data_IF_256314723335
#
_entry.id   IF_256314723335
#
_cell.length_a   1.000
_cell.length_b   1.000
_cell.length_c   1.000
_cell.angle_alpha   90.00
_cell.angle_beta   90.00
_cell.angle_gamma   90.00
#
_symmetry.space_group_name_H-M   'P 1'
#
loop_
_entity.id
_entity.type
_entity.pdbx_description
1 polymer ?
#
# COMPACT_ATOMS: atom_id res chain seq x y z
N UNK A 1 -4.44 39.65 73.89
CA UNK A 1 -3.78 40.01 72.59
C UNK A 1 -2.83 38.86 72.42
N UNK A 2 -2.05 38.35 73.15
CA UNK A 2 -1.10 37.16 73.25
C UNK A 2 -1.89 35.88 72.82
N UNK A 3 -3.13 35.76 73.30
CA UNK A 3 -3.95 33.89 73.09
C UNK A 3 -4.00 33.55 71.47
N UNK A 4 -4.40 34.76 70.95
CA UNK A 4 -5.01 35.16 69.55
C UNK A 4 -3.66 35.04 68.11
N UNK A 5 -2.91 35.44 68.66
CA UNK A 5 -1.75 35.50 68.37
C UNK A 5 -0.96 33.96 67.97
N UNK A 6 -0.87 33.63 69.20
CA UNK A 6 -0.11 32.07 69.15
C UNK A 6 -1.45 31.04 68.03
N UNK A 7 -2.64 31.33 68.50
CA UNK A 7 -3.37 30.34 67.58
C UNK A 7 -3.53 30.11 66.01
N UNK A 8 -3.40 31.64 65.66
CA UNK A 8 -3.34 32.38 64.37
C UNK A 8 -2.08 31.62 63.97
N UNK A 9 -0.91 31.46 65.08
CA UNK A 9 0.43 30.73 63.77
C UNK A 9 0.32 29.74 63.68
N UNK A 10 -0.34 28.93 64.79
CA UNK A 10 -0.59 27.15 65.06
C UNK A 10 -1.75 26.66 63.57
N UNK A 11 -2.65 27.42 63.33
CA UNK A 11 -3.39 27.29 62.15
C UNK A 11 -2.38 27.52 60.73
N UNK A 12 -1.72 28.71 60.79
CA UNK A 12 -0.92 28.56 59.95
C UNK A 12 0.33 27.32 59.56
N UNK A 13 0.81 27.52 60.41
CA UNK A 13 2.15 26.24 60.66
C UNK A 13 0.74 24.67 59.72
N UNK A 14 -0.17 24.59 60.44
CA UNK A 14 -1.07 23.26 59.54
C UNK A 14 -1.35 23.43 58.45
N UNK A 15 -1.91 24.57 58.10
CA UNK A 15 -2.27 24.89 56.81
C UNK A 15 -1.19 25.04 55.72
N UNK A 16 0.44 25.67 56.29
CA UNK A 16 1.71 24.69 55.75
C UNK A 16 2.20 23.63 55.71
N UNK A 17 1.64 22.61 56.44
CA UNK A 17 2.33 21.74 56.10
C UNK A 17 1.08 20.45 55.61
N UNK A 18 -0.62 21.47 55.67
CA UNK A 18 -1.34 20.41 54.52
C UNK A 18 -1.13 20.92 53.29
N UNK A 19 -0.79 22.12 53.01
CA UNK A 19 -0.12 22.37 51.43
C UNK A 19 0.82 21.55 51.22
N UNK A 20 1.70 21.74 51.89
CA UNK A 20 2.97 21.00 51.67
C UNK A 20 2.72 19.48 51.29
N UNK A 21 1.92 18.63 52.28
CA UNK A 21 1.57 17.40 51.71
C UNK A 21 0.74 17.07 50.35
N UNK A 22 -0.02 18.13 50.29
CA UNK A 22 -0.79 18.36 48.70
C UNK A 22 -0.06 18.66 48.21
N UNK A 23 0.95 19.16 48.17
CA UNK A 23 2.26 19.56 46.53
C UNK A 23 2.74 18.35 46.85
N UNK A 24 3.59 17.36 47.67
CA UNK A 24 3.72 16.37 47.29
C UNK A 24 3.20 15.42 47.01
N UNK A 25 1.82 15.10 47.08
CA UNK A 25 1.01 13.98 46.84
C UNK A 25 0.74 14.31 45.31
N UNK A 26 0.60 15.34 44.63
CA UNK A 26 0.19 15.88 43.57
C UNK A 26 1.37 15.95 42.56
N UNK A 27 2.56 16.22 42.85
CA UNK A 27 4.16 15.58 42.02
C UNK A 27 4.00 14.18 42.45
N UNK A 28 3.94 13.22 42.77
CA UNK A 28 4.08 12.03 42.69
C UNK A 28 3.19 11.64 41.81
N UNK A 29 1.74 11.93 41.91
CA UNK A 29 0.54 11.82 40.90
C UNK A 29 0.85 12.14 39.74
N UNK A 30 1.81 13.39 39.14
CA UNK A 30 2.06 13.77 37.90
C UNK A 30 3.59 12.71 37.66
N UNK A 31 4.40 12.55 38.67
CA UNK A 31 5.61 11.73 38.16
C UNK A 31 5.14 10.03 37.90
N UNK A 32 3.82 9.47 38.36
CA UNK A 32 3.58 8.59 37.89
C UNK A 32 3.04 8.44 36.22
N UNK A 33 1.98 9.19 36.48
CA UNK A 33 1.23 9.53 34.23
C UNK A 33 2.33 9.93 33.86
N UNK A 34 3.30 10.73 34.07
CA UNK A 34 4.45 10.88 32.72
C UNK A 34 5.36 9.68 32.62
N UNK A 35 5.69 8.41 33.76
CA UNK A 35 6.31 7.56 33.77
C UNK A 35 5.30 6.50 32.85
N UNK A 36 4.14 6.02 33.26
CA UNK A 36 2.90 5.55 32.33
C UNK A 36 3.13 5.68 31.23
N UNK A 37 3.09 7.04 30.51
CA UNK A 37 2.87 7.75 29.39
C UNK A 37 3.95 7.14 28.88
N UNK A 38 5.16 7.47 29.48
CA UNK A 38 6.62 7.21 28.98
C UNK A 38 6.57 5.50 28.36
N UNK A 39 6.22 5.25 29.34
CA UNK A 39 6.06 2.99 28.99
C UNK A 39 5.06 2.93 28.05
N UNK A 40 4.07 3.46 27.98
CA UNK A 40 3.10 3.29 26.94
C UNK A 40 3.98 3.85 25.55
N UNK A 41 4.07 5.02 25.19
CA UNK A 41 4.64 5.42 24.25
C UNK A 41 5.80 4.24 23.96
N UNK A 42 7.10 3.78 24.65
CA UNK A 42 7.96 2.78 23.75
C UNK A 42 7.22 1.17 23.72
N UNK A 43 6.20 1.16 23.90
CA UNK A 43 5.22 -0.08 23.42
C UNK A 43 4.46 0.53 22.15
N UNK A 44 4.14 1.71 21.93
CA UNK A 44 3.73 1.85 20.99
C UNK A 44 4.15 2.34 19.59
N UNK A 45 5.95 2.18 19.92
CA UNK A 45 6.84 2.63 18.56
C UNK A 45 7.56 1.37 18.69
N UNK A 46 7.46 0.58 18.88
CA UNK A 46 8.09 -0.62 18.95
C UNK A 46 7.44 -1.91 17.69
N UNK A 47 6.13 -1.18 17.21
CA UNK A 47 5.97 -2.12 15.87
C UNK A 47 6.22 -1.46 14.65
N UNK A 48 6.65 -0.46 14.57
CA UNK A 48 6.95 0.39 13.15
C UNK A 48 8.62 -0.24 12.78
N UNK A 49 9.58 -0.24 13.95
CA UNK A 49 11.00 -0.55 13.42
C UNK A 49 11.13 -1.79 12.63
N UNK A 50 10.13 -2.98 13.23
CA UNK A 50 9.76 -4.55 12.93
C UNK A 50 9.11 -4.53 12.09
N UNK A 51 8.37 -3.58 11.42
CA UNK A 51 7.36 -3.50 10.23
C UNK A 51 8.29 -2.80 9.08
N UNK A 52 9.17 -1.85 9.41
CA UNK A 52 9.99 -1.27 8.56
C UNK A 52 11.22 -2.23 8.26
N UNK A 53 11.62 -2.52 9.01
CA UNK A 53 12.78 -4.06 9.14
C UNK A 53 12.10 -5.33 8.83
N UNK A 54 10.96 -5.78 8.64
CA UNK A 54 10.44 -6.62 7.31
C UNK A 54 10.14 -5.79 6.49
N UNK A 55 9.82 -5.07 6.07
CA UNK A 55 9.16 -4.87 5.17
C UNK A 55 10.98 -4.26 3.83
N UNK A 56 12.10 -3.53 4.47
CA UNK A 56 13.44 -4.07 4.22
C UNK A 56 13.99 -5.78 4.18
N UNK A 57 14.04 -7.07 4.80
CA UNK A 57 14.08 -8.01 4.56
C UNK A 57 13.23 -8.66 3.35
N UNK A 58 11.75 -8.10 3.09
CA UNK A 58 11.20 -8.69 2.45
C UNK A 58 11.42 -7.73 0.63
N UNK A 59 11.63 -6.88 0.81
CA UNK A 59 12.43 -6.34 -0.03
C UNK A 59 13.64 -6.48 -0.86
N UNK A 60 14.55 -6.71 0.15
CA UNK A 60 15.96 -7.83 0.13
C UNK A 60 15.74 -8.97 -0.63
N UNK A 61 15.71 -9.81 0.09
CA UNK A 61 14.87 -11.22 -0.26
C UNK A 61 14.12 -10.70 -1.29
N UNK A 62 13.06 -10.44 -1.93
CA UNK A 62 12.57 -10.27 -3.23
C UNK A 62 13.55 -10.15 -4.49
N UNK A 63 14.43 -9.10 -3.91
CA UNK A 63 15.31 -8.92 -5.31
C UNK A 63 16.58 -9.63 -5.60
N UNK A 64 16.82 -9.94 -4.15
CA UNK A 64 18.20 -11.38 -4.12
C UNK A 64 17.46 -12.81 -4.48
N UNK A 65 16.38 -13.12 -3.81
CA UNK A 65 15.90 -14.74 -4.46
C UNK A 65 15.06 -14.21 -6.09
N UNK A 66 14.40 -13.12 -6.36
CA UNK A 66 14.22 -13.46 -7.92
C UNK A 66 15.60 -13.17 -8.34
N UNK A 67 16.11 -12.50 -8.75
CA UNK A 67 17.70 -12.59 -9.02
C UNK A 67 17.78 -13.84 -9.12
N UNK A 68 18.14 -14.48 -8.46
CA UNK A 68 18.81 -15.45 -8.00
C UNK A 68 17.83 -16.95 -9.17
N UNK A 69 16.33 -16.69 -8.73
CA UNK A 69 15.49 -17.44 -9.41
C UNK A 69 15.11 -17.24 -10.84
N UNK A 70 15.84 -16.02 -11.27
CA UNK A 70 15.48 -15.30 -12.35
C UNK A 70 17.12 -16.40 -13.43
N UNK A 71 17.99 -16.14 -12.49
CA UNK A 71 19.17 -16.95 -13.36
C UNK A 71 19.23 -18.05 -13.29
N UNK A 72 18.23 -18.90 -12.46
CA UNK A 72 17.87 -20.78 -12.53
C UNK A 72 16.98 -20.31 -13.67
N UNK A 73 15.80 -20.02 -14.28
CA UNK A 73 15.31 -20.01 -14.86
C UNK A 73 15.99 -19.60 -16.22
N UNK A 74 17.22 -18.45 -16.07
CA UNK A 74 17.71 -18.33 -17.38
C UNK A 74 18.92 -19.71 -17.76
N UNK A 75 18.78 -20.96 -16.80
CA UNK A 75 20.17 -21.65 -16.82
C UNK A 75 19.18 -23.08 -17.27
N UNK A 76 17.73 -22.94 -16.99
CA UNK A 76 17.12 -24.56 -17.50
C UNK A 76 16.69 -24.06 -19.26
N UNK A 77 17.63 -25.23 -19.77
CA UNK A 77 17.10 -24.88 -21.20
C UNK A 77 15.80 -25.61 -21.94
N UNK A 78 14.86 -26.31 -20.82
CA UNK A 78 13.56 -26.60 -21.28
C UNK A 78 12.30 -25.63 -20.67
N UNK A 79 11.51 -25.15 -21.59
CA UNK A 79 10.54 -24.63 -21.74
C UNK A 79 9.53 -24.32 -20.66
N UNK A 80 9.39 -25.80 -20.36
CA UNK A 80 8.33 -26.37 -19.66
C UNK A 80 8.71 -26.07 -18.12
N UNK A 81 9.73 -26.03 -17.77
CA UNK A 81 10.63 -25.77 -16.50
C UNK A 81 10.72 -25.09 -16.12
N UNK A 82 11.22 -23.97 -17.00
CA UNK A 82 10.74 -22.47 -16.77
C UNK A 82 9.53 -21.62 -16.49
N UNK A 83 8.45 -21.99 -17.24
CA UNK A 83 7.15 -22.18 -16.66
C UNK A 83 6.91 -22.21 -15.57
N UNK A 84 7.24 -23.45 -15.09
CA UNK A 84 6.44 -23.82 -13.46
C UNK A 84 7.70 -23.05 -12.55
N UNK A 85 8.45 -22.85 -12.72
CA UNK A 85 9.67 -22.28 -12.13
C UNK A 85 9.16 -20.39 -11.39
N UNK A 86 8.87 -20.32 -12.87
CA UNK A 86 8.29 -18.90 -13.16
C UNK A 86 6.40 -18.68 -12.28
N UNK A 87 5.83 -19.80 -12.52
CA UNK A 87 4.94 -19.97 -11.45
C UNK A 87 4.69 -19.91 -10.01
N UNK A 88 6.09 -21.06 -9.76
CA UNK A 88 6.26 -20.56 -8.45
C UNK A 88 6.84 -19.61 -7.57
N UNK A 89 7.71 -18.51 -8.95
CA UNK A 89 8.32 -17.06 -8.05
C UNK A 89 6.89 -16.55 -8.12
N UNK A 90 6.01 -16.57 -9.32
CA UNK A 90 4.65 -15.90 -8.44
C UNK A 90 3.93 -15.90 -7.65
N UNK A 91 3.67 -17.29 -7.34
CA UNK A 91 3.13 -17.64 -6.20
C UNK A 91 3.51 -17.57 -5.13
N UNK A 92 5.46 -17.55 -4.84
CA UNK A 92 5.79 -16.72 -3.67
C UNK A 92 5.53 -15.14 -3.59
N UNK A 93 5.77 -15.19 -4.59
CA UNK A 93 5.51 -13.03 -4.92
C UNK A 93 3.91 -13.17 -4.27
N UNK A 94 3.06 -14.11 -4.52
CA UNK A 94 1.60 -13.59 -4.40
C UNK A 94 1.54 -14.10 -2.65
N UNK A 95 1.90 -14.71 -2.24
CA UNK A 95 2.22 -14.89 -0.84
C UNK A 95 2.80 -14.27 0.17
N UNK A 96 3.88 -13.84 -0.27
CA UNK A 96 4.67 -11.98 0.06
C UNK A 96 4.09 -10.76 -0.23
N UNK A 97 3.03 -10.64 -1.20
CA UNK A 97 2.48 -9.44 -1.53
C UNK A 97 1.16 -9.44 -0.50
N UNK A 98 0.14 -10.67 -0.39
CA UNK A 98 -0.73 -10.95 0.68
C UNK A 98 -0.37 -10.00 1.75
N UNK A 99 0.69 -10.30 2.27
CA UNK A 99 0.94 -9.67 3.60
C UNK A 99 1.13 -7.86 3.93
N UNK A 100 1.29 -7.39 2.67
CA UNK A 100 1.52 -6.34 2.61
C UNK A 100 0.25 -5.40 2.03
N UNK A 101 -0.75 -5.99 1.63
CA UNK A 101 -2.14 -5.04 1.45
C UNK A 101 -3.67 -5.49 1.96
N UNK A 102 -3.74 -4.51 2.77
CA UNK A 102 -4.67 -4.00 3.63
C UNK A 102 -5.94 -4.09 2.45
N UNK A 103 -7.42 -4.68 2.93
CA UNK A 103 -8.53 -3.87 2.56
C UNK A 103 -8.55 -2.74 2.59
N UNK A 104 -8.22 -1.64 1.79
CA UNK A 104 -7.99 -0.06 1.46
C UNK A 104 -9.67 0.27 0.69
N UNK A 105 -9.51 2.07 0.85
CA UNK A 105 -10.73 2.57 -0.13
C UNK A 105 -9.56 2.05 -1.99
N UNK A 106 -11.03 2.62 -3.02
CA UNK A 106 -10.10 3.08 -3.98
C UNK A 106 -8.90 3.46 -4.37
N UNK A 107 -9.34 5.05 -4.05
CA UNK A 107 -8.45 5.95 -3.53
C UNK A 107 -7.20 5.99 -2.94
N UNK A 108 -7.05 5.16 -1.91
CA UNK A 108 -6.02 4.64 -1.28
C UNK A 108 -5.23 3.46 -1.76
N UNK A 109 -5.74 2.54 -2.90
CA UNK A 109 -5.20 1.94 -3.40
C UNK A 109 -4.43 2.92 -4.75
N UNK A 110 -5.08 3.69 -5.59
CA UNK A 110 -4.79 4.11 -6.51
C UNK A 110 -3.76 5.42 -5.84
N UNK A 111 -3.67 5.97 -5.06
CA UNK A 111 -2.51 6.69 -4.57
C UNK A 111 -1.46 5.80 -3.94
N UNK A 112 -1.44 4.80 -3.84
CA UNK A 112 -0.16 3.88 -3.74
C UNK A 112 0.52 3.24 -4.59
N UNK A 113 -0.69 3.07 -5.66
CA UNK A 113 0.09 2.80 -7.00
C UNK A 113 0.76 4.02 -7.85
N UNK A 114 0.01 5.08 -7.90
CA UNK A 114 0.67 6.45 -7.89
C UNK A 114 2.57 6.51 -7.38
N UNK A 115 2.05 6.54 -6.16
CA UNK A 115 3.36 6.84 -5.55
C UNK A 115 4.54 5.71 -5.82
N UNK A 116 4.27 4.44 -5.72
CA UNK A 116 5.10 3.15 -6.28
C UNK A 116 5.74 2.92 -7.55
N UNK A 117 4.81 4.09 -8.66
CA UNK A 117 5.26 4.05 -10.25
C UNK A 117 6.10 5.45 -10.38
N UNK A 118 5.72 6.32 -9.20
CA UNK A 118 6.45 7.41 -9.59
C UNK A 118 8.29 7.05 -9.29
N UNK A 119 8.29 6.75 -7.86
CA UNK A 119 9.38 6.35 -7.06
C UNK A 119 9.87 5.41 -8.46
N UNK A 120 9.61 4.23 -8.88
CA UNK A 120 10.38 3.48 -9.74
C UNK A 120 10.96 3.99 -11.15
N UNK A 121 9.72 5.23 -11.55
CA UNK A 121 9.86 5.79 -12.72
C UNK A 121 11.38 6.88 -12.25
N UNK A 122 11.40 7.63 -11.38
CA UNK A 122 12.69 8.33 -11.17
C UNK A 122 13.37 7.93 -10.77
N UNK A 123 13.65 6.65 -10.05
CA UNK A 123 15.13 5.44 -9.86
C UNK A 123 15.41 5.74 -11.46
N UNK A 124 14.90 5.69 -12.87
CA UNK A 124 15.47 5.00 -13.89
C UNK A 124 15.53 6.14 -14.57
N UNK A 125 15.00 8.03 -14.10
CA UNK A 125 15.12 9.06 -14.94
C UNK A 125 13.59 9.27 -15.78
N UNK A 126 12.94 8.14 -15.85
CA UNK A 126 11.70 8.29 -16.42
C UNK A 126 10.60 9.72 -15.41
N UNK A 127 9.35 9.49 -16.54
CA UNK A 127 8.53 10.91 -16.33
C UNK A 127 6.73 9.89 -15.90
N UNK A 128 5.97 10.08 -14.82
CA UNK A 128 4.78 10.08 -14.64
C UNK A 128 4.06 10.89 -14.99
N UNK A 129 3.12 10.41 -15.85
CA UNK A 129 1.80 12.06 -16.18
C UNK A 129 0.84 10.95 -15.17
N UNK A 130 0.44 11.70 -14.43
CA UNK A 130 -1.20 10.97 -13.60
C UNK A 130 -2.12 11.68 -14.05
N UNK A 131 -3.06 11.01 -14.74
CA UNK A 131 -4.30 11.79 -14.80
C UNK A 131 -5.98 11.02 -14.48
N UNK A 132 -5.88 11.64 -12.53
CA UNK A 132 -7.50 10.62 -12.45
C UNK A 132 -8.52 11.68 -12.73
N UNK A 133 -9.73 11.55 -12.89
CA UNK A 133 -10.91 12.31 -12.51
C UNK A 133 -11.31 12.57 -11.49
N UNK A 134 -11.89 13.92 -11.29
CA UNK A 134 -12.54 14.11 -9.79
C UNK A 134 -13.62 13.55 -9.32
N UNK A 135 -14.50 13.13 -9.79
CA UNK A 135 -15.62 12.51 -9.37
C UNK A 135 -15.31 10.53 -9.75
N UNK A 136 -14.76 10.09 -9.12
CA UNK A 136 -14.30 8.78 -8.98
C UNK A 136 -14.88 8.57 -7.55
N UNK A 137 -15.50 7.64 -7.74
CA UNK A 137 -16.16 6.91 -6.16
C UNK A 137 -14.97 6.20 -5.38
N UNK A 138 -15.18 6.29 -4.16
CA UNK A 138 -14.12 5.75 -3.88
C UNK A 138 -14.82 4.10 -2.84
N UNK A 139 -15.29 3.30 -3.61
CA UNK A 139 -15.76 1.90 -2.61
C UNK A 139 -14.78 1.34 -1.36
N UNK A 140 -14.78 0.80 -0.56
CA UNK A 140 -13.91 -0.19 -0.12
C UNK A 140 -13.76 -1.37 -1.11
N UNK A 141 -12.48 -2.25 -1.11
CA UNK A 141 -11.70 -2.54 -1.66
C UNK A 141 -11.21 -3.77 -0.89
N UNK A 142 -11.95 -5.42 -0.92
CA UNK A 142 -11.32 -6.43 -0.18
C UNK A 142 -10.26 -6.53 -1.02
N UNK A 143 -9.25 -7.39 0.07
CA UNK A 143 -7.83 -7.51 -0.11
C UNK A 143 -7.45 -8.25 -1.16
N UNK A 144 -8.57 -8.94 -1.92
CA UNK A 144 -8.25 -9.68 -3.52
C UNK A 144 -8.12 -8.68 -4.57
N UNK A 145 -9.18 -7.52 -4.48
CA UNK A 145 -9.41 -6.96 -5.57
C UNK A 145 -8.30 -5.39 -5.47
N UNK A 146 -7.86 -5.36 -4.44
CA UNK A 146 -6.16 -4.35 -4.24
C UNK A 146 -5.72 -4.66 -4.60
N UNK A 147 -5.58 -6.44 -4.06
CA UNK A 147 -4.12 -7.52 -4.54
C UNK A 147 -3.98 -7.41 -6.23
N UNK A 148 -4.91 -7.66 -6.82
CA UNK A 148 -5.26 -7.75 -8.27
C UNK A 148 -4.76 -6.85 -9.06
N UNK A 149 -5.32 -5.51 -8.49
CA UNK A 149 -5.53 -3.86 -9.25
C UNK A 149 -3.59 -3.38 -9.19
N UNK A 150 -3.56 -3.85 -8.13
CA UNK A 150 -1.78 -3.38 -7.78
C UNK A 150 -0.97 -5.07 -8.79
N UNK A 151 -1.09 -5.74 -8.93
CA UNK A 151 -0.33 -6.08 -9.91
C UNK A 151 -0.52 -6.21 -11.03
N UNK A 152 -1.68 -6.05 -12.00
CA UNK A 152 -1.75 -5.47 -13.33
C UNK A 152 -0.96 -4.69 -13.56
N UNK A 153 -1.26 -3.17 -12.14
CA UNK A 153 -0.32 -1.96 -12.60
C UNK A 153 1.33 -2.26 -12.70
N UNK A 154 1.43 -2.81 -11.73
CA UNK A 154 3.09 -3.55 -11.84
C UNK A 154 3.56 -4.02 -12.65
N UNK A 155 2.68 -4.76 -13.43
CA UNK A 155 2.92 -5.80 -15.02
C UNK A 155 2.95 -4.67 -15.66
N UNK A 156 1.98 -4.31 -15.70
CA UNK A 156 1.75 -3.15 -16.83
C UNK A 156 3.17 -2.28 -16.96
N UNK A 157 3.62 -1.49 -15.86
CA UNK A 157 4.58 -0.75 -15.49
C UNK A 157 6.09 -1.58 -15.60
N UNK A 158 6.03 -2.83 -15.44
CA UNK A 158 7.22 -3.70 -15.52
C UNK A 158 7.81 -3.65 -17.19
N UNK A 159 6.49 -4.11 -17.68
CA UNK A 159 6.51 -4.25 -19.13
C UNK A 159 6.37 -3.17 -20.07
N UNK A 160 6.49 -1.90 -19.79
CA UNK A 160 6.74 -0.44 -20.43
C UNK A 160 8.08 -0.12 -19.69
N UNK A 161 8.51 -0.54 -18.49
CA UNK A 161 10.04 -0.28 -18.63
C UNK A 161 10.87 -1.17 -18.91
N UNK A 162 11.19 -2.17 -18.53
CA UNK A 162 11.75 -3.59 -19.55
C UNK A 162 11.93 -3.69 -21.13
N UNK A 163 10.47 -3.61 -21.56
CA UNK A 163 10.27 -4.30 -22.97
C UNK A 163 10.27 -3.21 -23.61
N UNK A 164 9.86 -2.14 -23.28
CA UNK A 164 9.54 -0.83 -23.87
C UNK A 164 10.20 -0.17 -23.99
N UNK A 165 11.55 -0.05 -22.73
CA UNK A 165 12.62 1.32 -22.51
C UNK A 165 11.80 2.71 -22.28
N UNK A 166 10.48 2.41 -22.05
CA UNK A 166 10.13 3.85 -22.16
C UNK A 166 10.78 4.43 -20.23
N UNK A 167 10.39 5.61 -21.26
CA UNK A 167 10.92 6.95 -20.04
C UNK A 167 10.29 7.89 -19.81
N UNK A 168 8.16 7.94 -20.72
CA UNK A 168 7.55 8.49 -20.08
C UNK A 168 5.93 7.29 -20.37
N UNK A 169 5.54 7.51 -19.01
CA UNK A 169 4.17 6.52 -18.89
C UNK A 169 2.95 7.39 -18.50
N UNK A 170 2.33 7.27 -18.97
CA UNK A 170 0.78 8.24 -18.49
C UNK A 170 -0.02 6.75 -17.96
N UNK A 171 -0.89 7.30 -16.62
CA UNK A 171 -1.72 6.27 -15.90
C UNK A 171 -2.88 7.59 -16.26
N UNK A 172 -3.89 7.00 -16.55
CA UNK A 172 -5.47 7.63 -16.47
C UNK A 172 -6.49 6.65 -15.95
N UNK A 173 -7.07 7.44 -14.48
CA UNK A 173 -7.65 6.95 -14.18
C UNK A 173 -9.70 7.30 -14.45
N UNK A 174 -10.59 6.61 -14.55
CA UNK A 174 -11.66 7.25 -15.12
C UNK A 174 -12.65 6.63 -14.84
N UNK A 175 -13.83 6.80 -14.97
CA UNK A 175 -15.17 6.11 -15.24
C UNK A 175 -15.68 5.44 -16.35
N UNK A 176 -16.60 4.72 -16.53
CA UNK A 176 -16.95 4.39 -17.79
C UNK A 176 -18.41 3.67 -17.21
N UNK A 177 -19.73 4.04 -17.48
CA UNK A 177 -20.96 3.95 -16.52
C UNK A 177 -20.60 3.64 -15.35
N UNK A 178 -20.27 2.45 -14.77
CA UNK A 178 -20.61 1.86 -13.92
C UNK A 178 -19.23 1.12 -13.36
N UNK A 179 -18.10 1.01 -14.16
CA UNK A 179 -16.64 0.59 -14.65
C UNK A 179 -15.52 1.48 -14.41
N UNK A 180 -14.81 1.00 -13.36
CA UNK A 180 -13.43 1.65 -13.43
C UNK A 180 -12.85 1.24 -14.31
N UNK A 181 -12.09 2.80 -15.27
CA UNK A 181 -11.19 2.42 -16.43
C UNK A 181 -10.05 3.07 -15.45
N UNK A 182 -8.89 1.83 -16.01
CA UNK A 182 -7.76 2.36 -15.62
C UNK A 182 -6.81 2.26 -16.72
N UNK A 183 -6.23 3.42 -17.25
CA UNK A 183 -5.32 3.26 -19.09
C UNK A 183 -3.55 3.20 -18.13
N UNK A 184 -3.05 2.49 -18.72
CA UNK A 184 -1.13 2.85 -18.62
C UNK A 184 -0.54 2.94 -19.87
N UNK A 185 -0.64 3.82 -20.04
CA UNK A 185 0.29 3.98 -21.73
C UNK A 185 1.53 4.37 -21.85
N UNK A 186 2.45 3.91 -22.30
CA UNK A 186 4.35 4.04 -22.03
C UNK A 186 4.37 5.25 -23.77
N UNK A 187 5.44 5.09 -23.64
CA UNK A 187 6.37 5.75 -25.07
C UNK A 187 6.75 5.14 -25.91
N UNK A 188 7.24 3.28 -25.47
CA UNK A 188 8.05 2.64 -26.01
C UNK A 188 7.86 2.56 -27.72
N UNK A 189 8.79 1.56 -27.86
CA UNK A 189 8.44 0.87 -29.54
C UNK A 189 7.21 0.38 -29.56
N UNK A 190 6.26 0.43 -28.66
CA UNK A 190 5.16 -0.52 -28.80
C UNK A 190 5.38 -2.46 -29.16
N UNK A 191 4.54 -3.43 -28.82
CA UNK A 191 4.27 -4.72 -29.43
C UNK A 191 4.98 -4.62 -30.72
N UNK A 192 5.45 -5.93 -30.93
CA UNK A 192 6.26 -6.27 -32.03
C UNK A 192 5.39 -7.50 -32.21
N UNK A 193 4.88 -8.09 -31.61
CA UNK A 193 3.43 -9.14 -31.35
C UNK A 193 2.64 -9.10 -31.20
N UNK A 194 1.01 -9.51 -31.19
CA UNK A 194 0.04 -9.55 -30.95
C UNK A 194 -0.18 -9.50 -29.08
N UNK A 195 -0.11 -8.67 -28.44
CA UNK A 195 -0.07 -9.13 -26.57
C UNK A 195 -0.76 -10.02 -26.34
N UNK A 196 -1.86 -9.55 -26.86
CA UNK A 196 -2.97 -10.76 -26.72
C UNK A 196 -2.70 -12.30 -27.45
N UNK A 197 -1.64 -12.51 -27.87
CA UNK A 197 -1.52 -13.63 -28.19
C UNK A 197 -0.56 -14.22 -27.60
N UNK A 198 0.05 -14.35 -26.39
CA UNK A 198 0.43 -15.16 -25.15
C UNK A 198 1.59 -15.18 -24.69
N UNK A 199 2.18 -13.56 -23.98
CA UNK A 199 2.83 -13.84 -23.01
C UNK A 199 2.47 -14.60 -21.75
N UNK A 200 3.18 -15.26 -20.79
CA UNK A 200 2.94 -15.65 -19.24
C UNK A 200 2.54 -14.25 -18.60
N UNK A 201 2.96 -12.87 -18.46
CA UNK A 201 2.95 -11.61 -18.15
C UNK A 201 0.97 -11.35 -18.81
N UNK A 202 0.85 -11.04 -19.93
CA UNK A 202 -0.41 -11.39 -20.65
C UNK A 202 -1.58 -11.70 -20.09
N UNK A 203 -1.18 -13.23 -19.82
CA UNK A 203 -2.43 -14.55 -19.40
C UNK A 203 -2.77 -13.89 -18.17
N UNK A 204 -1.19 -14.00 -16.85
CA UNK A 204 -1.53 -13.45 -15.33
C UNK A 204 -2.95 -12.04 -15.39
N UNK A 205 -1.94 -11.33 -16.51
CA UNK A 205 -3.13 -9.63 -16.15
C UNK A 205 -4.36 -10.23 -16.74
N UNK A 206 -4.75 -10.96 -17.74
CA UNK A 206 -5.84 -11.55 -18.29
C UNK A 206 -6.89 -12.36 -17.27
N UNK A 207 -6.01 -13.33 -16.50
CA UNK A 207 -6.56 -14.06 -14.94
C UNK A 207 -6.53 -12.94 -14.05
N UNK A 208 -6.11 -12.02 -13.94
CA UNK A 208 -6.11 -11.22 -12.96
C UNK A 208 -7.73 -9.98 -12.76
N UNK A 209 -7.12 -9.60 -14.69
CA UNK A 209 -8.90 -8.78 -14.48
C UNK A 209 -9.76 -9.64 -14.94
N UNK A 210 -10.19 -10.88 -14.73
CA UNK A 210 -11.22 -11.63 -14.80
C UNK A 210 -11.60 -12.15 -13.49
N UNK A 211 -10.48 -12.24 -12.13
CA UNK A 211 -10.88 -12.44 -11.19
C UNK A 211 -11.80 -10.97 -10.10
N UNK A 212 -11.53 -9.54 -11.51
CA UNK A 212 -12.31 -8.51 -11.04
C UNK A 212 -13.49 -8.36 -11.19
N UNK A 213 -13.91 -9.39 -12.22
CA UNK A 213 -14.92 -9.51 -13.04
C UNK A 213 -15.08 -7.94 -14.12
N UNK A 214 -13.77 -8.00 -14.30
CA UNK A 214 -13.50 -6.86 -15.16
C UNK A 214 -13.07 -7.37 -16.75
N UNK A 215 -12.38 -6.90 -17.81
CA UNK A 215 -11.38 -6.58 -18.89
C UNK A 215 -10.77 -6.17 -18.94
N UNK A 216 -9.35 -6.43 -19.79
CA UNK A 216 -7.72 -5.93 -19.95
C UNK A 216 -8.03 -6.14 -21.58
N UNK A 217 -7.61 -4.93 -21.97
CA UNK A 217 -6.61 -4.94 -23.71
C UNK A 217 -5.90 -4.29 -23.32
N UNK A 218 -4.96 -4.33 -24.84
CA UNK A 218 -4.18 -3.92 -25.42
C UNK A 218 -4.15 -3.21 -26.53
N UNK A 219 -4.16 -1.75 -26.90
CA UNK A 219 -4.04 -1.34 -27.86
C UNK A 219 -2.64 -0.22 -28.39
N UNK A 220 -2.53 0.14 -29.28
CA UNK A 220 -0.93 0.75 -29.92
C UNK A 220 -1.46 2.35 -28.69
N UNK A 221 -0.57 2.60 -28.54
CA UNK A 221 0.00 4.34 -27.80
C UNK A 221 -0.47 4.93 -29.24
N UNK A 222 -1.21 6.18 -28.20
CA UNK A 222 -1.07 7.90 -29.20
C UNK A 222 -0.35 8.12 -28.94
N UNK A 223 0.91 8.38 -28.84
CA UNK A 223 2.28 8.51 -28.95
C UNK A 223 3.14 7.58 -29.28
N UNK A 224 2.96 6.60 -29.82
CA UNK A 224 3.68 5.55 -29.74
C UNK A 224 3.27 4.68 -28.51
N UNK A 225 4.03 3.55 -28.18
CA UNK A 225 4.42 2.52 -27.12
C UNK A 225 2.88 1.60 -27.24
N UNK A 226 2.47 1.29 -26.23
CA UNK A 226 1.73 0.52 -25.47
C UNK A 226 0.26 0.75 -24.73
N UNK A 227 -0.65 0.74 -24.99
CA UNK A 227 -1.85 0.82 -23.95
C UNK A 227 -1.86 -0.09 -23.13
N UNK A 228 -2.13 -0.57 -22.42
CA UNK A 228 -2.94 -1.22 -21.45
C UNK A 228 -4.21 -1.00 -20.41
N UNK A 229 -5.52 -1.51 -21.29
CA UNK A 229 -6.33 -0.80 -20.58
C UNK A 229 -7.63 -2.21 -19.66
N UNK A 230 -7.71 -1.68 -18.83
CA UNK A 230 -8.32 -2.61 -17.33
C UNK A 230 -9.70 -1.70 -17.55
N UNK A 231 -10.48 -2.98 -17.15
CA UNK A 231 -11.78 -2.05 -16.65
C UNK A 231 -12.70 -3.17 -16.44
N UNK A 232 -12.98 -2.50 -14.94
CA UNK A 232 -13.92 -3.70 -13.92
C UNK A 232 -15.25 -3.08 -13.17
N UNK A 233 -15.99 -3.49 -12.53
CA UNK A 233 -17.41 -3.35 -12.22
C UNK A 233 -16.60 -2.39 -10.99
N UNK A 234 -16.80 -1.46 -9.98
CA UNK A 234 -16.82 -1.21 -8.28
C UNK A 234 -17.71 -1.84 -7.83
N UNK A 235 -17.38 -2.19 -6.92
CA UNK A 235 -18.46 -2.50 -5.80
C UNK A 235 -19.20 -1.86 -5.64
N UNK A 236 -20.68 -2.34 -5.62
CA UNK A 236 -21.84 -1.09 -5.26
C UNK A 236 -21.51 -0.90 -3.71
N UNK A 237 -21.46 0.50 -3.45
CA UNK A 237 -21.21 1.20 -2.04
C UNK A 237 -22.36 0.54 -1.04
N UNK A 238 -21.92 0.06 -0.06
CA UNK A 238 -22.73 -0.51 1.08
C UNK A 238 -22.71 0.48 1.59
N UNK A 239 -23.78 1.67 1.46
CA UNK A 239 -24.53 2.39 2.23
C UNK A 239 -25.31 2.12 3.00
N UNK A 240 -24.25 0.94 4.29
CA UNK A 240 -24.76 1.12 5.96
C UNK A 240 -23.66 1.04 6.86
N UNK A 241 -22.94 1.64 7.45
CA UNK A 241 -22.47 1.52 8.86
C UNK A 241 -22.69 -0.09 9.38
N UNK A 242 -21.37 -0.85 9.57
CA UNK A 242 -21.61 -1.77 10.54
C UNK A 242 -22.33 -1.55 11.53
N UNK A 243 -23.53 -2.71 11.65
CA UNK A 243 -24.12 -2.29 13.19
C UNK A 243 -23.34 -2.98 14.32
N UNK A 244 -22.78 -2.08 15.12
CA UNK A 244 -21.91 -2.13 16.86
C UNK A 244 -23.07 -3.08 16.94
N UNK A 245 -22.44 -4.64 16.93
CA UNK A 245 -22.23 -5.42 17.94
C UNK A 245 -22.28 -5.28 19.19
N UNK A 246 -23.65 -4.54 20.05
CA UNK A 246 -23.66 -4.50 21.22
C UNK A 246 -23.26 -6.60 21.51
N UNK A 247 -22.13 -6.57 22.36
CA UNK A 247 -21.68 -7.29 23.10
C UNK A 247 -22.80 -7.68 24.23
N UNK A 248 -23.16 -8.98 24.63
CA UNK A 248 -24.21 -9.01 26.17
C UNK A 248 -23.66 -8.73 27.67
#
# INVERSE_FOLDING_TARGET
MIPMLVILLCIAGALAVWAWRLRSALRAAHGHSDVLRQQLARVVERPDIAAQERQRLLSDLHDDIGGKLLTLVHTLERPEQADLVRAVIQDFRDVVSRSRLEACTLLEALGQIRDETGQRLDAMGGTLDWQQHADIPDPSLDEAHVLHLFRIAREALTNALRHGHATHIRMRVGMAGDRLLLDVTDNGPGFVRDPASGGRGTVSMRNRAQELSGTIDWRPGTQGGTKVVLEFPLPADAASPPAKTRRP
#
